data_IF_579707562329
#
_entry.id   IF_579707562329
#
_cell.length_a   1.000
_cell.length_b   1.000
_cell.length_c   1.000
_cell.angle_alpha   90.00
_cell.angle_beta   90.00
_cell.angle_gamma   90.00
#
_symmetry.space_group_name_H-M   'P 1'
#
loop_
_entity.id
_entity.type
_entity.pdbx_description
1 polymer ?
#
# COMPACT_ATOMS: atom_id res chain seq x y z
N UNK A 1 -30.06 31.25 -45.14
CA UNK A 1 -30.70 30.13 -44.75
C UNK A 1 -30.23 29.35 -44.85
N UNK A 2 -28.92 28.73 -46.20
CA UNK A 2 -28.15 27.54 -46.09
C UNK A 2 -26.91 27.87 -45.11
N UNK A 3 -26.22 28.88 -44.30
CA UNK A 3 -25.22 28.54 -43.80
C UNK A 3 -25.52 28.50 -41.93
N UNK A 4 -26.91 28.46 -41.81
CA UNK A 4 -27.13 28.32 -40.25
C UNK A 4 -27.36 26.64 -40.41
N UNK A 5 -28.09 25.87 -41.25
CA UNK A 5 -27.61 24.45 -41.09
C UNK A 5 -26.30 23.71 -40.92
N UNK A 6 -25.49 24.30 -41.84
CA UNK A 6 -24.04 24.25 -41.55
C UNK A 6 -23.32 23.87 -40.50
N UNK A 7 -24.08 24.91 -39.55
CA UNK A 7 -23.05 25.00 -38.34
C UNK A 7 -23.96 24.84 -37.34
N UNK A 8 -25.09 24.57 -37.11
CA UNK A 8 -26.08 23.66 -36.22
C UNK A 8 -25.35 22.11 -36.13
N UNK A 9 -25.15 21.86 -37.81
CA UNK A 9 -24.85 20.38 -37.83
C UNK A 9 -22.93 19.56 -37.01
N UNK A 10 -22.43 20.89 -37.23
CA UNK A 10 -20.80 20.71 -36.93
C UNK A 10 -20.81 21.15 -35.13
N UNK A 11 -22.00 21.62 -34.71
CA UNK A 11 -22.18 21.51 -32.89
C UNK A 11 -22.62 20.66 -32.70
N UNK A 12 -23.36 19.18 -33.25
CA UNK A 12 -24.15 18.11 -33.10
C UNK A 12 -23.09 17.26 -33.18
N UNK A 13 -21.68 17.19 -33.79
CA UNK A 13 -21.06 16.53 -34.10
C UNK A 13 -19.84 16.92 -33.25
N UNK A 14 -20.06 17.84 -32.51
CA UNK A 14 -18.96 18.23 -31.43
C UNK A 14 -19.46 17.95 -30.07
N UNK A 15 -20.59 17.19 -29.65
CA UNK A 15 -21.11 16.76 -28.90
C UNK A 15 -21.37 15.29 -28.69
N UNK A 16 -20.70 14.76 -29.66
CA UNK A 16 -20.85 13.15 -29.68
C UNK A 16 -19.49 12.59 -29.22
N UNK A 17 -18.39 13.54 -29.44
CA UNK A 17 -17.71 12.94 -29.53
C UNK A 17 -16.77 13.12 -27.86
N UNK A 18 -17.98 13.03 -26.71
CA UNK A 18 -17.31 12.92 -25.57
C UNK A 18 -17.84 11.16 -24.98
N UNK A 19 -16.96 11.01 -26.18
CA UNK A 19 -16.82 9.09 -25.52
C UNK A 19 -16.30 9.08 -23.81
N UNK A 20 -17.04 8.70 -23.25
CA UNK A 20 -16.56 8.53 -21.56
C UNK A 20 -15.50 7.10 -21.77
N UNK A 21 -14.48 7.30 -21.30
CA UNK A 21 -13.90 6.17 -21.69
C UNK A 21 -13.99 5.24 -20.30
N UNK A 22 -15.28 4.63 -20.00
CA UNK A 22 -15.74 3.94 -19.03
C UNK A 22 -14.07 3.14 -18.28
N UNK A 23 -13.52 3.90 -17.26
CA UNK A 23 -12.82 2.85 -16.60
C UNK A 23 -13.20 1.79 -15.46
N UNK A 24 -12.69 0.90 -15.60
CA UNK A 24 -13.46 -0.18 -14.56
C UNK A 24 -12.82 -0.42 -13.55
N UNK A 25 -13.39 -0.10 -12.31
CA UNK A 25 -12.49 -0.49 -11.14
C UNK A 25 -13.05 -1.79 -10.69
N UNK A 26 -12.32 -1.94 -10.32
CA UNK A 26 -12.21 -3.55 -9.72
C UNK A 26 -11.26 -3.72 -8.35
N UNK A 27 -12.29 -4.25 -7.38
CA UNK A 27 -11.67 -5.05 -6.01
C UNK A 27 -10.90 -5.83 -6.11
N UNK A 28 -9.57 -5.69 -5.88
CA UNK A 28 -8.64 -6.99 -5.72
C UNK A 28 -8.74 -7.91 -4.81
N UNK A 29 -7.42 -8.49 -3.92
CA UNK A 29 -7.33 -9.35 -2.92
C UNK A 29 -5.74 -9.42 -3.19
N UNK A 30 -5.12 -8.98 -1.73
CA UNK A 30 -3.79 -9.49 -1.15
C UNK A 30 -3.51 -10.93 -1.45
N UNK A 31 -2.31 -11.03 -2.32
CA UNK A 31 -1.95 -12.30 -2.29
C UNK A 31 -0.67 -12.82 -1.09
N UNK A 32 -1.27 -13.82 -0.25
CA UNK A 32 -0.16 -14.40 0.82
C UNK A 32 1.13 -15.60 0.22
N UNK A 33 2.43 -14.69 0.39
CA UNK A 33 3.80 -15.62 -0.02
C UNK A 33 4.32 -15.90 0.81
N UNK A 34 4.45 -15.72 2.54
CA UNK A 34 4.84 -16.48 3.46
C UNK A 34 3.90 -16.19 4.74
N UNK A 35 3.79 -17.48 5.43
CA UNK A 35 3.74 -17.04 6.67
C UNK A 35 4.51 -18.14 7.71
N UNK A 36 4.86 -17.25 8.74
CA UNK A 36 5.49 -18.37 9.54
C UNK A 36 4.79 -17.50 11.50
N UNK A 37 4.46 -18.83 11.68
CA UNK A 37 4.03 -18.57 13.11
C UNK A 37 2.29 -18.42 12.70
N UNK A 38 1.51 -17.91 14.12
CA UNK A 38 0.02 -17.66 13.95
C UNK A 38 -0.59 -16.69 13.71
N UNK A 39 -1.41 -16.82 12.19
CA UNK A 39 -0.93 -15.33 11.84
C UNK A 39 -3.27 -16.09 11.21
N UNK A 40 -4.23 -14.54 11.75
CA UNK A 40 -5.71 -14.95 11.71
C UNK A 40 -6.04 -14.06 10.81
N UNK A 41 -7.04 -13.93 10.25
CA UNK A 41 -7.82 -13.03 9.17
C UNK A 41 -9.29 -13.05 10.09
N UNK A 42 -10.22 -12.04 10.06
CA UNK A 42 -11.57 -11.95 9.72
C UNK A 42 -11.87 -11.30 8.79
N UNK A 43 -12.78 -11.98 7.82
CA UNK A 43 -13.67 -12.08 6.44
C UNK A 43 -14.32 -10.62 6.98
N UNK A 44 -14.60 -9.87 6.32
CA UNK A 44 -15.85 -8.57 6.89
C UNK A 44 -17.08 -8.93 6.72
N UNK A 45 -17.45 -9.86 6.14
CA UNK A 45 -18.58 -10.74 5.66
C UNK A 45 -18.86 -12.16 6.49
N UNK A 46 -17.87 -12.50 7.27
CA UNK A 46 -18.26 -13.48 8.51
C UNK A 46 -17.44 -13.32 9.47
N UNK A 47 -18.23 -13.90 9.94
CA UNK A 47 -17.53 -13.77 12.01
C UNK A 47 -16.94 -14.67 12.36
N UNK A 48 -16.01 -14.09 12.71
CA UNK A 48 -14.97 -15.37 13.32
C UNK A 48 -13.48 -15.48 12.62
N UNK A 49 -12.80 -15.37 13.09
CA UNK A 49 -10.92 -15.45 13.17
C UNK A 49 -10.58 -16.56 12.50
N UNK A 50 -10.12 -16.56 10.85
CA UNK A 50 -10.01 -17.87 10.12
C UNK A 50 -8.34 -17.92 10.09
N UNK A 51 -7.24 -18.97 10.28
CA UNK A 51 -6.39 -18.92 9.95
C UNK A 51 -5.67 -18.79 8.49
N UNK A 52 -4.76 -17.77 9.04
CA UNK A 52 -4.00 -17.42 7.13
C UNK A 52 -3.35 -18.44 6.60
N UNK A 53 -3.51 -19.09 5.33
CA UNK A 53 -2.85 -20.10 4.52
C UNK A 53 -2.75 -19.17 3.02
N UNK A 54 -1.39 -20.04 2.20
CA UNK A 54 -1.19 -19.79 0.88
C UNK A 54 -2.14 -19.80 0.55
N UNK A 55 -3.36 -19.87 0.38
CA UNK A 55 -4.70 -20.14 -0.65
C UNK A 55 -5.31 -19.19 -0.10
N UNK A 56 -5.43 -18.52 1.02
CA UNK A 56 -5.92 -17.15 1.46
C UNK A 56 -6.10 -15.92 0.75
N UNK A 57 -7.27 -15.57 0.12
CA UNK A 57 -6.92 -13.83 -0.46
C UNK A 57 -7.31 -13.54 0.63
N UNK A 58 -7.09 -12.02 1.00
CA UNK A 58 -7.25 -10.82 1.87
C UNK A 58 -8.01 -9.87 1.07
N UNK A 59 -8.92 -9.61 1.52
CA UNK A 59 -10.04 -8.09 0.70
C UNK A 59 -10.19 -7.18 1.78
N UNK A 60 -10.60 -6.40 1.42
CA UNK A 60 -11.27 -5.04 1.11
C UNK A 60 -12.05 -5.60 2.73
N UNK A 61 -12.11 -4.97 4.00
CA UNK A 61 -12.56 -5.06 5.13
C UNK A 61 -12.08 -5.98 5.63
N UNK A 62 -11.18 -6.42 5.44
CA UNK A 62 -10.84 -7.97 6.39
C UNK A 62 -9.30 -7.33 7.51
N UNK A 63 -9.13 -8.25 8.52
CA UNK A 63 -8.51 -7.52 9.57
C UNK A 63 -7.66 -8.63 9.96
N UNK A 64 -6.56 -8.54 9.42
CA UNK A 64 -5.74 -9.49 9.75
C UNK A 64 -4.34 -8.80 11.11
N UNK A 65 -4.26 -10.89 11.76
CA UNK A 65 -3.75 -10.41 13.04
C UNK A 65 -2.12 -11.84 13.09
N UNK A 66 -1.44 -10.89 13.74
CA UNK A 66 -0.46 -11.84 14.04
C UNK A 66 0.30 -12.21 15.24
N UNK A 67 0.57 -13.04 15.64
CA UNK A 67 1.03 -12.99 16.94
C UNK A 67 2.56 -12.77 17.42
N UNK A 68 2.94 -12.87 18.48
CA UNK A 68 4.09 -12.17 18.87
C UNK A 68 5.26 -12.41 17.59
N UNK A 69 5.62 -14.11 17.50
CA UNK A 69 6.53 -14.68 17.06
C UNK A 69 6.34 -14.75 15.34
N UNK A 70 5.11 -14.57 15.11
CA UNK A 70 4.92 -14.83 13.59
C UNK A 70 4.76 -13.45 12.56
N UNK A 71 5.46 -13.66 11.27
CA UNK A 71 5.55 -12.85 10.15
C UNK A 71 4.27 -13.44 8.94
N UNK A 72 4.17 -12.28 8.18
CA UNK A 72 3.27 -12.95 7.44
C UNK A 72 4.08 -11.55 5.40
N UNK A 73 4.02 -12.53 4.80
CA UNK A 73 4.29 -11.69 3.71
C UNK A 73 2.63 -11.38 2.67
N UNK A 74 2.84 -10.52 2.02
CA UNK A 74 1.62 -9.79 1.70
C UNK A 74 1.78 -9.05 0.04
N UNK A 75 1.30 -9.32 -1.03
CA UNK A 75 1.51 -8.73 -2.38
C UNK A 75 0.23 -8.26 -2.13
N UNK A 76 0.14 -6.54 -1.64
CA UNK A 76 -1.17 -6.14 -1.51
C UNK A 76 -1.63 -5.49 -3.05
N UNK A 77 -1.13 -4.91 -3.94
CA UNK A 77 -1.07 -4.45 -5.12
C UNK A 77 -0.11 -4.74 -5.94
N UNK A 78 -0.02 -5.00 -7.10
CA UNK A 78 1.13 -4.68 -8.14
C UNK A 78 2.14 -3.63 -7.76
N UNK A 79 3.50 -3.74 -7.33
CA UNK A 79 4.30 -2.97 -6.62
C UNK A 79 4.35 -2.23 -5.41
N UNK A 80 3.51 -2.93 -4.20
CA UNK A 80 3.40 -2.98 -3.06
C UNK A 80 3.33 -4.04 -2.32
N UNK A 81 4.53 -4.79 -1.82
CA UNK A 81 4.84 -5.48 -0.94
C UNK A 81 4.79 -5.30 0.45
N UNK A 82 4.29 -6.01 1.59
CA UNK A 82 4.15 -5.69 2.95
C UNK A 82 4.69 -6.68 3.96
N UNK A 83 5.56 -6.59 4.55
CA UNK A 83 5.82 -7.78 6.01
C UNK A 83 4.92 -7.18 7.08
N UNK A 84 3.93 -8.07 7.33
CA UNK A 84 3.85 -8.01 8.67
C UNK A 84 4.31 -8.70 10.16
N UNK A 85 4.72 -8.54 11.19
CA UNK A 85 5.60 -8.86 12.11
C UNK A 85 5.54 -8.60 13.97
N UNK A 86 5.87 -10.05 14.06
CA UNK A 86 5.48 -9.74 15.83
C UNK A 86 3.50 -9.48 15.99
N UNK A 87 3.30 -8.85 17.20
CA UNK A 87 1.92 -9.07 17.96
C UNK A 87 1.27 -7.51 16.73
N UNK A 88 1.09 -8.07 15.69
CA UNK A 88 0.36 -6.70 15.12
C UNK A 88 -0.95 -7.23 14.20
N UNK A 89 -1.85 -6.04 13.97
CA UNK A 89 -3.20 -5.78 13.70
C UNK A 89 -3.49 -4.82 12.62
N UNK A 90 -3.77 -5.42 11.34
CA UNK A 90 -3.97 -4.39 10.16
C UNK A 90 -5.48 -4.78 10.05
N UNK A 91 -5.74 -3.70 9.31
CA UNK A 91 -7.31 -3.85 8.55
C UNK A 91 -7.00 -3.09 7.13
N UNK A 92 -7.30 -4.05 6.45
CA UNK A 92 -7.00 -3.52 4.36
C UNK A 92 -8.43 -2.69 4.41
N UNK A 93 -8.79 -1.66 4.08
CA UNK A 93 -9.60 -0.57 3.85
C UNK A 93 -9.54 -0.07 2.05
N UNK A 94 -8.86 -0.73 1.71
CA UNK A 94 -8.98 -0.64 0.50
C UNK A 94 -8.10 -0.97 -0.37
N UNK A 95 -8.37 -2.57 -1.78
CA UNK A 95 -7.22 -3.17 -2.57
C UNK A 95 -8.04 -2.96 -3.98
N UNK A 96 -7.93 -2.00 -4.60
CA UNK A 96 -8.36 -1.65 -6.32
C UNK A 96 -7.33 -1.57 -7.74
N UNK A 97 -7.85 -1.92 -8.30
CA UNK A 97 -7.03 -1.75 -9.67
C UNK A 97 -8.04 -1.59 -10.62
N UNK A 98 -7.87 -0.06 -11.49
CA UNK A 98 -8.81 0.13 -12.66
C UNK A 98 -8.13 -0.04 -13.47
N UNK A 99 -8.95 -0.60 -14.48
CA UNK A 99 -8.60 -0.91 -16.30
C UNK A 99 -9.17 -0.08 -17.04
N UNK A 100 -7.95 0.27 -18.14
CA UNK A 100 -8.82 1.25 -18.97
C UNK A 100 -10.14 0.19 -19.81
N UNK A 101 -11.03 0.91 -20.09
CA UNK A 101 -12.04 0.07 -20.78
C UNK A 101 -12.03 -0.14 -21.93
N UNK A 102 -10.71 0.39 -23.00
CA UNK A 102 -10.68 0.20 -24.32
C UNK A 102 -9.08 -0.78 -24.41
N UNK A 103 -9.67 -1.82 -23.76
CA UNK A 103 -8.77 -3.06 -24.06
C UNK A 103 -8.17 -3.70 -24.94
N UNK A 104 -7.59 -3.04 -25.88
CA UNK A 104 -6.72 -3.71 -26.73
C UNK A 104 -5.57 -3.71 -26.20
N UNK A 105 -4.68 -2.90 -25.33
CA UNK A 105 -3.61 -2.86 -25.03
C UNK A 105 -3.31 -3.56 -23.56
N UNK A 106 -4.23 -3.92 -23.00
CA UNK A 106 -4.05 -4.73 -21.55
C UNK A 106 -3.46 -3.96 -20.40
N UNK A 107 -3.81 -2.91 -20.28
CA UNK A 107 -3.22 -1.70 -19.61
C UNK A 107 -3.71 -1.23 -18.33
N UNK A 108 -3.23 -1.62 -16.98
CA UNK A 108 -3.88 -1.49 -15.52
C UNK A 108 -3.40 0.03 -15.51
N UNK A 109 -4.47 0.94 -15.37
CA UNK A 109 -4.43 2.23 -14.92
C UNK A 109 -4.06 2.64 -13.65
N UNK A 110 -5.18 2.80 -13.22
CA UNK A 110 -4.47 3.61 -11.72
C UNK A 110 -4.94 2.17 -10.52
N UNK A 111 -3.89 2.08 -9.55
CA UNK A 111 -3.62 0.76 -8.50
C UNK A 111 -3.71 1.80 -7.20
N UNK A 112 -4.25 1.07 -6.10
CA UNK A 112 -4.88 1.90 -4.90
C UNK A 112 -4.51 0.36 -4.16
N UNK A 113 -4.14 1.04 -2.59
CA UNK A 113 -4.07 0.30 -1.40
C UNK A 113 -4.37 1.54 -0.22
N UNK A 114 -4.90 0.71 0.62
CA UNK A 114 -5.20 1.96 1.70
C UNK A 114 -5.58 0.44 3.18
N UNK A 115 -4.26 0.67 4.10
CA UNK A 115 -4.00 0.20 5.18
C UNK A 115 -4.43 0.74 6.52
N UNK A 116 -4.83 0.46 7.41
CA UNK A 116 -4.60 0.65 8.47
C UNK A 116 -4.22 0.00 9.61
N UNK A 117 -2.98 0.27 10.05
CA UNK A 117 -2.30 -1.00 10.83
C UNK A 117 -2.70 0.03 12.54
N UNK A 118 -3.53 -1.13 13.09
CA UNK A 118 -3.84 -0.40 14.42
C UNK A 118 -2.83 -0.51 15.48
N UNK A 119 -1.91 -1.49 15.54
CA UNK A 119 -0.98 -1.91 16.59
C UNK A 119 0.16 -3.10 15.58
N UNK A 120 1.58 -2.83 16.21
CA UNK A 120 2.47 -3.85 15.74
C UNK A 120 3.04 -2.90 14.69
N UNK A 121 4.00 -3.90 13.80
CA UNK A 121 4.67 -3.54 13.12
C UNK A 121 4.64 -4.12 11.28
N UNK A 122 4.62 -2.87 10.40
CA UNK A 122 4.67 -3.37 8.89
C UNK A 122 5.60 -2.88 8.50
N UNK A 123 6.25 -3.79 7.39
CA UNK A 123 7.21 -3.13 6.69
C UNK A 123 6.89 -2.76 4.83
N UNK A 124 7.08 -2.17 4.09
CA UNK A 124 6.24 -2.08 2.99
C UNK A 124 8.13 -2.02 2.15
N UNK A 125 8.02 -2.24 1.22
CA UNK A 125 8.28 -2.15 -0.48
C UNK A 125 7.52 -1.03 -1.47
N UNK A 126 7.29 -0.64 -1.88
CA UNK A 126 6.78 0.39 -2.73
C UNK A 126 7.67 0.58 -3.73
N UNK A 127 7.31 -0.03 -5.15
CA UNK A 127 7.96 0.02 -6.29
C UNK A 127 6.77 0.02 -7.31
N UNK A 128 6.38 1.36 -7.65
CA UNK A 128 5.21 1.16 -8.80
C UNK A 128 6.02 1.35 -9.96
N UNK A 129 6.04 -0.27 -10.73
CA UNK A 129 7.06 -0.54 -11.60
C UNK A 129 6.75 0.10 -13.34
N UNK A 130 5.32 0.71 -12.97
CA UNK A 130 4.99 1.58 -14.48
C UNK A 130 4.85 2.72 -14.64
N UNK A 131 4.17 3.58 -15.40
CA UNK A 131 3.94 4.53 -15.42
C UNK A 131 2.11 4.94 -14.96
N UNK A 132 1.71 4.05 -14.44
CA UNK A 132 0.46 3.89 -14.10
C UNK A 132 0.62 4.43 -12.45
N UNK A 133 -0.54 5.46 -12.32
CA UNK A 133 -0.50 5.96 -10.74
C UNK A 133 -0.77 5.19 -10.30
N UNK A 134 -0.25 4.77 -8.90
CA UNK A 134 -0.26 4.18 -7.56
C UNK A 134 -0.49 4.66 -6.90
N UNK A 135 -1.22 4.66 -6.00
CA UNK A 135 -1.41 5.47 -4.45
C UNK A 135 -1.39 4.27 -3.70
N UNK A 136 -0.40 4.12 -2.88
CA UNK A 136 -0.71 3.49 -1.32
C UNK A 136 -0.25 4.43 0.20
N UNK A 137 -1.71 3.93 0.80
CA UNK A 137 -1.42 4.41 1.95
C UNK A 137 -1.31 3.78 3.18
N UNK A 138 -0.76 4.19 4.19
CA UNK A 138 -1.15 3.70 5.62
C UNK A 138 -1.54 4.48 6.44
N UNK A 139 -2.53 4.10 7.28
CA UNK A 139 -3.47 5.06 8.45
C UNK A 139 -2.94 4.46 9.51
N UNK A 140 -2.69 5.07 11.02
CA UNK A 140 -2.83 4.69 12.46
C UNK A 140 -3.99 5.58 12.44
N UNK A 141 -4.03 5.79 14.10
CA UNK A 141 -4.96 6.68 14.71
C UNK A 141 -4.71 8.05 14.53
N UNK A 142 -3.27 8.34 14.41
CA UNK A 142 -2.71 9.98 14.27
C UNK A 142 -2.29 9.97 12.89
N UNK A 143 -1.71 9.62 11.45
CA UNK A 143 -1.10 9.60 11.21
C UNK A 143 -1.61 9.22 9.74
N UNK A 144 -1.31 9.66 8.53
CA UNK A 144 -1.40 8.85 7.21
C UNK A 144 0.11 9.29 6.66
N UNK A 145 0.30 7.80 6.30
CA UNK A 145 1.56 7.77 5.65
C UNK A 145 1.77 7.49 4.29
N UNK A 146 2.36 7.89 3.39
CA UNK A 146 2.33 7.88 2.00
C UNK A 146 3.97 7.06 1.32
N UNK A 147 4.13 6.64 0.74
CA UNK A 147 5.47 6.74 0.00
C UNK A 147 5.74 8.20 -1.26
N UNK A 148 6.57 8.57 -1.02
CA UNK A 148 6.87 9.41 -2.65
C UNK A 148 7.16 8.83 -3.85
N UNK A 149 7.67 7.99 -4.26
CA UNK A 149 8.18 7.15 -4.75
C UNK A 149 8.69 5.61 -4.68
N UNK A 150 9.66 4.93 -5.27
CA UNK A 150 10.60 4.11 -5.11
C UNK A 150 10.63 4.12 -3.51
N UNK A 151 10.21 3.12 -2.74
CA UNK A 151 10.76 3.34 -0.98
C UNK A 151 10.96 2.26 -0.53
N UNK A 152 11.47 1.89 0.58
CA UNK A 152 11.52 0.85 1.66
C UNK A 152 11.04 1.63 2.92
N UNK A 153 10.25 1.12 3.96
CA UNK A 153 9.94 1.95 5.16
C UNK A 153 9.62 0.82 5.82
N UNK A 154 9.62 1.08 7.65
CA UNK A 154 8.58 0.66 8.56
C UNK A 154 7.57 1.68 9.35
N UNK A 155 6.91 0.89 9.00
CA UNK A 155 5.81 1.40 10.40
C UNK A 155 5.31 0.62 11.59
N UNK A 156 5.71 1.37 12.67
CA UNK A 156 5.56 0.32 13.99
C UNK A 156 4.70 1.44 15.03
N UNK A 157 3.92 0.79 15.18
CA UNK A 157 2.69 1.82 16.63
C UNK A 157 2.21 0.82 17.72
N UNK A 158 2.17 1.53 18.81
CA UNK A 158 1.38 0.38 19.93
C UNK A 158 -0.40 1.31 20.43
N UNK A 159 -0.48 1.28 19.36
CA UNK A 159 -1.77 2.27 19.14
C UNK A 159 -1.91 3.57 19.88
N UNK A 160 -0.93 4.17 20.42
CA UNK A 160 -0.71 5.67 21.03
C UNK A 160 0.75 6.56 20.43
N UNK A 161 1.85 5.46 20.26
CA UNK A 161 3.01 5.88 19.57
C UNK A 161 3.10 5.83 18.31
N UNK A 162 3.50 6.10 17.31
CA UNK A 162 3.92 5.63 16.25
C UNK A 162 5.34 5.97 15.27
N UNK A 163 5.83 5.42 14.86
CA UNK A 163 7.79 5.92 14.21
C UNK A 163 7.28 5.25 13.61
N UNK A 164 8.02 5.83 12.29
CA UNK A 164 8.25 5.84 11.19
C UNK A 164 9.96 5.65 10.65
N UNK A 165 10.09 5.12 10.10
CA UNK A 165 11.95 4.90 10.04
C UNK A 165 11.68 4.14 8.25
N UNK A 166 12.68 5.31 7.77
CA UNK A 166 12.77 4.95 6.51
C UNK A 166 13.91 4.13 5.89
N UNK A 167 14.01 3.41 4.93
CA UNK A 167 15.44 2.52 4.89
C UNK A 167 15.30 2.69 3.33
N UNK A 168 15.00 2.90 2.81
CA UNK A 168 15.31 3.61 1.07
C UNK A 168 14.36 4.29 0.46
N UNK A 169 14.40 5.53 -0.30
CA UNK A 169 13.68 6.70 -0.31
C UNK A 169 13.47 7.96 0.03
N UNK A 170 12.14 7.96 0.31
CA UNK A 170 11.30 8.82 0.85
C UNK A 170 9.64 8.44 0.89
N UNK A 171 9.48 8.91 2.27
CA UNK A 171 8.25 8.77 2.93
C UNK A 171 7.67 10.09 3.21
N UNK A 172 6.38 10.61 3.20
CA UNK A 172 5.37 11.18 3.58
C UNK A 172 5.06 10.77 5.05
N UNK A 173 4.56 11.65 6.21
CA UNK A 173 4.03 11.41 7.17
C UNK A 173 2.91 12.68 7.48
N UNK A 174 1.91 12.58 7.73
CA UNK A 174 0.62 13.65 8.09
C UNK A 174 -0.07 13.51 9.63
N UNK A 175 -0.28 14.26 9.91
CA UNK A 175 -1.59 14.46 10.70
C UNK A 175 -2.67 15.29 10.45
N UNK A 176 -3.56 14.92 11.04
CA UNK A 176 -4.69 16.31 10.24
C UNK A 176 -4.47 17.62 10.81
N UNK A 177 -3.58 17.86 11.59
CA UNK A 177 -2.94 19.20 12.26
C UNK A 177 -1.81 19.39 11.89
N UNK A 178 -1.08 18.64 10.97
CA UNK A 178 0.29 19.53 10.73
C UNK A 178 0.78 19.16 9.55
N UNK A 179 1.74 20.12 9.14
CA UNK A 179 2.20 20.10 7.63
C UNK A 179 3.00 18.77 6.87
N UNK A 180 3.07 17.68 6.02
CA UNK A 180 3.33 16.77 5.96
C UNK A 180 5.08 16.77 6.48
N UNK A 181 5.42 15.26 6.58
CA UNK A 181 6.95 15.71 7.18
C UNK A 181 7.29 14.38 6.24
N UNK A 182 8.34 14.83 5.47
CA UNK A 182 9.24 14.05 4.49
C UNK A 182 10.28 13.15 5.15
N UNK A 183 10.42 12.15 5.33
CA UNK A 183 11.29 10.94 6.07
C UNK A 183 12.33 10.19 5.05
N UNK A 184 13.46 10.91 5.31
CA UNK A 184 14.24 10.30 4.06
C UNK A 184 15.27 9.04 4.46
N UNK A 185 15.70 8.25 3.36
CA UNK A 185 16.13 7.49 4.05
C UNK A 185 17.24 7.30 5.10
N UNK A 186 17.40 6.43 6.00
CA UNK A 186 18.56 6.56 7.22
C UNK A 186 17.71 6.85 8.04
N UNK A 187 16.64 7.97 8.16
CA UNK A 187 16.01 8.88 9.30
C UNK A 187 14.84 8.17 9.46
N UNK A 188 14.11 8.18 10.87
CA UNK A 188 12.84 8.25 11.85
C UNK A 188 12.30 9.65 12.40
N UNK A 189 11.04 9.31 12.32
CA UNK A 189 10.52 10.03 13.50
C UNK A 189 9.30 9.39 13.94
N UNK A 190 8.77 9.67 15.07
CA UNK A 190 8.00 9.03 16.07
C UNK A 190 6.92 10.37 16.53
N UNK A 191 5.91 9.95 16.66
CA UNK A 191 5.00 10.55 17.02
C UNK A 191 3.53 10.51 18.45
N UNK A 192 3.06 10.79 19.10
CA UNK A 192 2.99 12.75 18.96
C UNK A 192 4.87 12.74 19.07
N UNK A 193 4.69 13.94 18.58
CA UNK A 193 6.29 15.15 18.64
C UNK A 193 5.99 16.66 18.44
N UNK A 194 7.30 17.04 18.96
CA UNK A 194 7.09 18.60 19.05
C UNK A 194 8.24 18.80 18.13
N UNK A 195 8.82 17.90 17.41
CA UNK A 195 10.18 18.15 16.62
C UNK A 195 9.91 17.99 14.97
N UNK A 196 9.76 19.25 14.28
CA UNK A 196 9.42 18.99 12.82
C UNK A 196 10.47 18.57 11.99
N UNK A 197 11.47 17.86 12.18
CA UNK A 197 13.00 17.66 11.58
C UNK A 197 12.69 15.57 11.77
N UNK A 198 12.46 15.46 10.85
CA UNK A 198 13.81 13.77 11.74
C UNK A 198 14.92 13.21 11.91
N UNK A 199 15.02 12.27 12.83
CA UNK A 199 15.71 12.25 13.51
C UNK A 199 16.81 11.00 12.68
N UNK A 200 18.45 11.05 12.28
CA UNK A 200 19.18 10.36 11.95
C UNK A 200 18.93 8.73 12.83
N UNK A 201 18.70 7.36 11.84
CA UNK A 201 18.16 6.80 12.82
C UNK A 201 19.80 5.93 13.28
N UNK A 202 20.76 6.39 13.04
CA UNK A 202 22.03 6.54 13.58
C UNK A 202 21.65 6.76 15.49
N UNK A 203 21.10 7.36 15.55
CA UNK A 203 21.20 8.07 16.96
C UNK A 203 20.41 7.50 17.79
N UNK A 204 19.52 6.78 16.74
CA UNK A 204 18.35 5.51 17.74
C UNK A 204 18.22 3.86 17.50
N UNK A 205 18.97 3.22 18.76
CA UNK A 205 18.71 1.90 18.22
C UNK A 205 17.98 0.83 17.67
N UNK A 206 16.87 1.18 18.44
CA UNK A 206 15.28 0.74 17.83
C UNK A 206 15.23 1.16 16.16
N UNK A 207 15.62 2.44 15.93
CA UNK A 207 15.58 3.02 14.23
C UNK A 207 16.38 2.13 13.60
N UNK A 208 17.99 2.08 14.04
CA UNK A 208 19.04 0.98 13.68
C UNK A 208 18.23 -0.38 13.24
N UNK A 209 17.66 -0.86 14.27
CA UNK A 209 17.01 -2.46 13.93
C UNK A 209 16.01 -2.09 13.04
N UNK A 210 14.99 -1.20 12.65
CA UNK A 210 13.97 -1.16 12.14
C UNK A 210 14.50 -0.87 10.92
N UNK A 211 15.49 -0.64 10.33
CA UNK A 211 16.20 -0.29 8.89
C UNK A 211 16.83 -1.49 8.74
N UNK A 212 17.79 -2.19 9.95
CA UNK A 212 18.08 -3.53 9.16
C UNK A 212 17.17 -4.39 8.86
N UNK A 213 15.84 -4.52 9.68
CA UNK A 213 14.62 -5.19 9.17
C UNK A 213 14.00 -5.23 8.27
N UNK A 214 13.99 -3.72 7.61
CA UNK A 214 13.35 -3.80 6.70
C UNK A 214 14.21 -4.22 4.97
N UNK A 215 15.53 -3.84 5.85
CA UNK A 215 16.64 -4.21 4.33
C UNK A 215 16.48 -5.96 4.21
N UNK A 216 16.35 -6.20 4.98
CA UNK A 216 16.33 -8.35 4.88
C UNK A 216 15.02 -8.33 4.31
N UNK A 217 14.11 -7.52 5.03
CA UNK A 217 12.60 -8.07 4.42
C UNK A 217 12.32 -7.83 2.98
N UNK A 218 12.50 -6.26 2.61
CA UNK A 218 12.63 -5.93 1.56
C UNK A 218 13.56 -6.59 0.48
N UNK A 219 14.56 -7.27 0.57
CA UNK A 219 15.42 -8.54 -0.53
C UNK A 219 14.50 -9.51 -0.36
N UNK A 220 14.04 -10.30 0.47
CA UNK A 220 12.82 -11.15 0.76
C UNK A 220 11.83 -11.08 -0.01
N UNK A 221 11.24 -9.71 0.27
CA UNK A 221 9.78 -10.00 -0.51
C UNK A 221 9.86 -9.41 -1.88
N UNK A 222 10.66 -9.21 -2.32
CA UNK A 222 11.41 -9.26 -3.93
C UNK A 222 11.69 -10.17 -4.71
N UNK A 223 12.16 -11.22 -3.83
CA UNK A 223 12.74 -12.46 -4.62
C UNK A 223 11.32 -13.32 -4.28
N UNK A 224 10.71 -13.44 -3.36
CA UNK A 224 9.28 -13.95 -3.34
C UNK A 224 8.31 -13.59 -4.68
N UNK A 225 8.00 -11.59 -4.71
CA UNK A 225 7.00 -11.86 -6.23
C UNK A 225 7.88 -11.97 -7.76
N UNK A 226 9.21 -11.98 -7.33
CA UNK A 226 9.73 -12.93 -8.97
C UNK A 226 9.59 -14.20 -8.89
N UNK A 227 9.75 -15.06 -7.88
CA UNK A 227 9.59 -16.16 -8.18
C UNK A 227 8.00 -16.44 -8.25
N UNK A 228 7.03 -15.58 -8.02
CA UNK A 228 5.53 -16.10 -8.04
C UNK A 228 5.60 -15.65 -9.13
N UNK A 229 5.83 -14.24 -10.01
CA UNK A 229 5.51 -13.98 -11.27
C UNK A 229 6.18 -15.15 -12.56
N UNK A 230 7.32 -15.90 -12.04
CA UNK A 230 7.92 -16.65 -13.04
C UNK A 230 6.91 -18.12 -12.68
N UNK A 231 6.09 -18.36 -11.83
CA UNK A 231 5.35 -19.59 -11.74
C UNK A 231 4.14 -19.58 -12.25
N UNK A 232 3.43 -18.26 -12.73
CA UNK A 232 1.86 -17.74 -13.25
C UNK A 232 2.57 -18.41 -14.51
N UNK A 233 1.56 -19.63 -15.41
CA UNK A 233 1.52 -19.99 -17.09
C UNK A 233 1.17 -19.12 -17.69
N UNK A 234 1.43 -18.61 -18.69
CA UNK A 234 1.57 -17.63 -20.00
C UNK A 234 -0.07 -17.80 -20.22
#
# INVERSE_FOLDING_TARGET
MRYSLIALSIAICSLLANSCSKSISRATAATVFSIKGKVVFEDAQRSGYQPVTLKSRIHDGDIVRSSDSASLDLALIPGALAQLSGESEINIQELKITKDGNETAGGIGDRSARIRLDRGKIIVLFSPSDNSPSQFVITTRELTITPDSDCLFCVRTDGTTTRVTCAKGKVNASTDRQSPVTIAAGYFQQWPTARKEPIPAADDATAQIDITESLEAGERLEDQASRWLNRRPP
#
